data_IF_455290954420
#
_entry.id   IF_455290954420
#
_cell.length_a   1.000
_cell.length_b   1.000
_cell.length_c   1.000
_cell.angle_alpha   90.00
_cell.angle_beta   90.00
_cell.angle_gamma   90.00
#
_symmetry.space_group_name_H-M   'P 1'
#
loop_
_entity.id
_entity.type
_entity.pdbx_description
1 polymer ?
#
# COMPACT_ATOMS: atom_id res chain seq x y z
N UNK A 1 -24.65 -30.41 52.42
CA UNK A 1 -23.06 -29.97 53.17
C UNK A 1 -22.09 -30.99 52.06
N UNK A 2 -20.95 -30.67 51.64
CA UNK A 2 -19.90 -31.70 51.07
C UNK A 2 -20.24 -33.14 50.18
N UNK A 3 -19.80 -32.74 49.50
CA UNK A 3 -18.53 -32.87 47.99
C UNK A 3 -19.39 -33.35 46.70
N UNK A 4 -18.32 -33.26 45.56
CA UNK A 4 -17.11 -33.09 45.55
C UNK A 4 -16.78 -32.20 43.96
N UNK A 5 -15.53 -31.94 43.87
CA UNK A 5 -15.19 -31.23 42.57
C UNK A 5 -14.35 -32.32 41.59
N UNK A 6 -14.80 -32.34 40.25
CA UNK A 6 -14.29 -33.31 39.35
C UNK A 6 -13.03 -32.76 38.21
N UNK A 7 -11.53 -33.63 38.11
CA UNK A 7 -10.55 -32.39 37.61
C UNK A 7 -9.72 -32.87 36.70
N UNK A 8 -9.40 -31.95 35.79
CA UNK A 8 -8.19 -32.28 34.77
C UNK A 8 -8.17 -33.74 34.12
N UNK A 9 -8.51 -33.37 32.66
CA UNK A 9 -7.12 -34.69 31.77
C UNK A 9 -6.59 -33.34 30.36
N UNK A 10 -5.51 -32.69 31.14
CA UNK A 10 -4.52 -32.02 29.69
C UNK A 10 -3.89 -33.17 29.44
N UNK A 11 -4.26 -33.21 27.92
CA UNK A 11 -3.18 -33.12 27.09
C UNK A 11 -2.20 -33.07 25.83
N UNK A 12 -1.34 -32.85 26.84
CA UNK A 12 0.15 -32.23 26.46
C UNK A 12 0.42 -32.99 25.46
N UNK A 13 0.75 -33.12 23.85
CA UNK A 13 1.06 -33.89 23.02
C UNK A 13 2.55 -33.05 22.24
N UNK A 14 3.56 -33.27 22.55
CA UNK A 14 4.90 -33.06 22.29
C UNK A 14 4.92 -33.18 20.65
N UNK A 15 5.30 -32.62 19.56
CA UNK A 15 6.28 -32.05 19.66
C UNK A 15 7.64 -32.58 18.34
N UNK A 16 7.27 -32.09 17.03
CA UNK A 16 7.88 -32.89 16.23
C UNK A 16 8.25 -30.61 15.39
N UNK A 17 10.03 -30.87 15.37
CA UNK A 17 9.81 -28.89 14.36
C UNK A 17 10.05 -29.44 12.99
N UNK A 18 9.63 -28.90 12.61
CA UNK A 18 9.84 -28.84 10.87
C UNK A 18 10.27 -27.41 10.49
N UNK A 19 11.59 -26.87 10.74
CA UNK A 19 12.45 -25.51 10.52
C UNK A 19 12.09 -26.07 8.70
N UNK A 20 11.01 -25.68 8.31
CA UNK A 20 11.25 -25.46 6.52
C UNK A 20 11.60 -23.82 6.46
N UNK A 21 12.83 -23.49 5.95
CA UNK A 21 13.51 -22.43 5.39
C UNK A 21 13.02 -21.78 4.72
N UNK A 22 12.87 -20.46 5.21
CA UNK A 22 12.19 -19.67 4.72
C UNK A 22 12.95 -18.73 3.52
N UNK A 23 12.70 -19.53 2.40
CA UNK A 23 13.38 -18.95 0.91
C UNK A 23 12.81 -17.15 0.74
N UNK A 24 13.66 -16.64 1.63
CA UNK A 24 12.92 -15.04 0.81
C UNK A 24 13.16 -14.39 -0.39
N UNK A 25 11.77 -14.61 -0.80
CA UNK A 25 11.41 -14.03 -2.39
C UNK A 25 11.79 -13.07 -2.38
N UNK A 26 12.77 -12.39 -2.53
CA UNK A 26 13.72 -10.99 -2.64
C UNK A 26 12.95 -9.66 -4.20
N UNK A 27 11.83 -9.87 -4.13
CA UNK A 27 11.17 -9.23 -5.43
C UNK A 27 11.77 -8.08 -5.36
N UNK A 28 12.93 -8.07 -6.12
CA UNK A 28 13.67 -6.84 -6.13
C UNK A 28 12.70 -5.34 -7.06
N UNK A 29 12.18 -4.78 -6.26
CA UNK A 29 11.60 -3.51 -6.61
C UNK A 29 12.40 -2.62 -7.27
N UNK A 30 12.14 -2.27 -8.71
CA UNK A 30 12.93 -1.47 -9.93
C UNK A 30 13.07 0.11 -9.10
N UNK A 31 14.11 0.30 -8.75
CA UNK A 31 13.96 1.51 -8.03
C UNK A 31 13.77 3.06 -8.60
N UNK A 32 13.49 2.55 -9.94
CA UNK A 32 12.91 3.62 -10.80
C UNK A 32 11.95 4.31 -11.39
N UNK A 33 10.74 4.30 -9.89
CA UNK A 33 9.92 5.38 -9.90
C UNK A 33 9.92 6.71 -8.35
N UNK A 34 9.85 7.44 -9.13
CA UNK A 34 9.51 9.14 -8.45
C UNK A 34 9.27 9.17 -6.70
N UNK A 35 9.37 10.59 -6.55
CA UNK A 35 8.90 10.36 -4.76
C UNK A 35 7.86 10.27 -4.74
N UNK A 36 6.97 10.53 -5.51
CA UNK A 36 5.05 10.18 -5.07
C UNK A 36 4.50 9.15 -5.05
N UNK A 37 5.19 7.95 -6.00
CA UNK A 37 4.87 6.77 -7.09
C UNK A 37 4.73 5.69 -5.77
N UNK A 38 5.45 5.73 -4.70
CA UNK A 38 5.80 4.36 -3.54
C UNK A 38 3.72 4.26 -2.65
N UNK A 39 3.19 5.10 -2.40
CA UNK A 39 2.27 5.63 -1.31
C UNK A 39 1.04 4.55 -1.59
N UNK A 40 1.20 3.46 -2.41
CA UNK A 40 -0.14 2.95 -2.75
C UNK A 40 0.14 1.10 -2.69
N UNK A 41 0.80 1.35 -0.89
CA UNK A 41 0.35 -0.23 -0.31
C UNK A 41 -0.98 0.36 0.15
N UNK A 42 -1.30 -0.86 1.33
CA UNK A 42 -1.95 -1.14 1.40
C UNK A 42 -2.24 -0.35 3.29
N UNK A 43 -1.21 -0.34 3.80
CA UNK A 43 -0.40 0.48 4.69
C UNK A 43 -0.57 2.12 4.84
N UNK A 44 -0.49 2.76 3.56
CA UNK A 44 -1.07 3.57 3.20
C UNK A 44 -2.49 3.93 2.88
N UNK A 45 -3.21 3.30 2.87
CA UNK A 45 -4.59 3.06 2.51
C UNK A 45 -5.42 3.43 4.11
N UNK A 46 -5.06 2.36 5.06
CA UNK A 46 -5.24 2.68 6.26
C UNK A 46 -4.50 4.00 7.10
N UNK A 47 -3.44 4.35 6.91
CA UNK A 47 -3.03 5.28 7.50
C UNK A 47 -3.59 6.76 6.74
N UNK A 48 -4.67 7.00 5.87
CA UNK A 48 -5.14 7.39 5.43
C UNK A 48 -5.72 8.73 6.17
N UNK A 49 -6.02 10.07 5.81
CA UNK A 49 -7.46 10.80 6.53
C UNK A 49 -8.23 10.41 5.97
N UNK A 50 -9.19 9.69 6.82
CA UNK A 50 -10.27 9.16 6.70
C UNK A 50 -10.80 7.92 6.20
N UNK A 51 -9.71 7.38 6.82
CA UNK A 51 -9.58 5.89 6.76
C UNK A 51 -10.85 5.14 6.75
N UNK A 52 -11.44 5.05 7.96
CA UNK A 52 -12.68 4.25 8.44
C UNK A 52 -13.84 4.60 7.64
N UNK A 53 -14.15 5.80 7.01
CA UNK A 53 -14.99 6.31 5.98
C UNK A 53 -15.16 5.63 4.77
N UNK A 54 -13.52 5.53 4.22
CA UNK A 54 -13.08 5.16 2.61
C UNK A 54 -13.51 3.30 3.46
N UNK A 55 -13.23 2.63 4.62
CA UNK A 55 -13.33 1.43 4.88
C UNK A 55 -14.79 1.10 4.55
N UNK A 56 -15.89 1.63 5.45
CA UNK A 56 -17.12 1.71 4.94
C UNK A 56 -17.84 1.77 3.71
N UNK A 57 -17.32 2.26 3.22
CA UNK A 57 -17.94 3.00 1.25
C UNK A 57 -17.52 1.67 0.46
N UNK A 58 -16.36 0.89 1.10
CA UNK A 58 -15.77 -0.10 0.36
C UNK A 58 -16.61 -1.91 0.64
N UNK A 59 -17.06 -1.89 1.90
CA UNK A 59 -18.24 -2.60 2.89
C UNK A 59 -19.43 -2.82 2.10
N UNK A 60 -19.83 -1.28 1.80
CA UNK A 60 -21.48 -1.19 1.36
C UNK A 60 -21.20 -1.48 -0.34
N UNK A 61 -20.53 -0.85 -1.39
CA UNK A 61 -19.80 -1.60 -2.39
C UNK A 61 -19.78 -2.97 -2.46
N UNK A 62 -19.36 -3.86 -1.01
CA UNK A 62 -19.16 -5.55 -1.22
C UNK A 62 -20.58 -5.74 -0.92
N UNK A 63 -21.23 -4.91 -0.67
CA UNK A 63 -22.56 -5.71 -0.07
C UNK A 63 -23.32 -5.95 -1.00
N UNK A 64 -23.86 -4.59 -1.31
CA UNK A 64 -24.16 -4.60 -3.03
C UNK A 64 -24.20 -5.03 -4.13
N UNK A 65 -22.71 -5.38 -4.77
CA UNK A 65 -22.10 -6.35 -5.19
C UNK A 65 -22.39 -8.36 -5.26
N UNK A 66 -22.62 -8.22 -4.33
CA UNK A 66 -22.24 -9.45 -3.71
C UNK A 66 -24.16 -10.05 -3.49
N UNK A 67 -24.94 -8.83 -3.68
CA UNK A 67 -26.56 -9.29 -3.42
C UNK A 67 -26.71 -9.87 -1.95
N UNK A 68 -26.34 -9.11 -1.15
CA UNK A 68 -26.48 -9.83 0.00
C UNK A 68 -28.10 -9.55 0.89
N UNK A 69 -28.07 -10.81 1.35
CA UNK A 69 -29.32 -11.14 1.79
C UNK A 69 -29.89 -10.85 3.34
N UNK A 70 -30.91 -10.30 3.56
CA UNK A 70 -31.74 -10.12 4.87
C UNK A 70 -31.30 -10.86 6.11
N UNK A 71 -30.95 -12.30 5.73
CA UNK A 71 -30.17 -13.29 6.85
C UNK A 71 -29.09 -12.78 6.86
N UNK A 72 -28.29 -12.81 6.10
CA UNK A 72 -27.09 -12.55 5.72
C UNK A 72 -26.15 -11.55 6.73
N UNK A 73 -27.27 -9.94 6.84
CA UNK A 73 -27.09 -8.91 7.20
C UNK A 73 -26.26 -8.58 8.07
N UNK A 74 -27.04 -9.67 9.70
CA UNK A 74 -26.55 -9.69 11.03
C UNK A 74 -25.31 -9.76 11.02
N UNK A 75 -24.34 -10.93 10.26
CA UNK A 75 -23.17 -10.94 10.45
C UNK A 75 -22.08 -10.43 9.49
N UNK A 76 -22.82 -9.56 8.65
CA UNK A 76 -22.14 -8.33 7.60
C UNK A 76 -21.99 -7.73 8.96
N UNK A 77 -22.62 -7.13 9.54
CA UNK A 77 -22.62 -5.84 10.13
C UNK A 77 -21.71 -5.85 11.49
N UNK A 78 -21.52 -7.26 11.85
CA UNK A 78 -21.03 -7.74 13.34
C UNK A 78 -19.27 -7.50 12.22
N UNK A 79 -19.07 -7.78 11.27
CA UNK A 79 -17.94 -8.22 10.57
C UNK A 79 -17.44 -6.84 10.50
N UNK A 80 -18.25 -5.93 9.59
CA UNK A 80 -18.13 -4.28 9.88
C UNK A 80 -17.87 -3.16 10.91
N UNK A 81 -18.12 -3.84 11.90
CA UNK A 81 -18.29 -2.88 13.22
C UNK A 81 -16.70 -3.56 13.48
N UNK A 82 -16.28 -4.97 13.74
CA UNK A 82 -15.23 -5.33 14.15
C UNK A 82 -13.63 -4.62 13.07
N UNK A 83 -13.93 -4.49 11.63
CA UNK A 83 -13.15 -3.66 10.75
C UNK A 83 -12.96 -2.48 10.89
N UNK A 84 -14.16 -1.74 11.83
CA UNK A 84 -13.94 -0.31 12.16
C UNK A 84 -13.36 -0.01 13.27
N UNK A 85 -13.82 -0.97 14.27
CA UNK A 85 -12.82 -0.93 15.85
C UNK A 85 -11.20 -1.36 15.36
N UNK A 86 -10.54 -2.35 14.60
CA UNK A 86 -9.76 -2.61 14.56
C UNK A 86 -9.11 -1.32 13.56
N UNK A 87 -9.49 -0.90 12.50
CA UNK A 87 -9.09 0.31 12.33
C UNK A 87 -8.95 1.73 12.99
N UNK A 88 -9.64 1.79 13.89
CA UNK A 88 -9.41 3.08 14.88
C UNK A 88 -8.30 2.72 15.73
N UNK A 89 -8.10 1.53 16.29
CA UNK A 89 -6.98 1.11 17.04
C UNK A 89 -5.40 1.18 16.05
N UNK A 90 -5.55 1.02 14.50
CA UNK A 90 -4.33 0.81 13.80
C UNK A 90 -4.32 2.40 13.28
N UNK A 91 -5.37 3.38 13.58
CA UNK A 91 -4.85 4.66 13.42
C UNK A 91 -4.36 5.59 14.44
N UNK A 92 -4.33 4.99 15.28
CA UNK A 92 -3.80 5.62 16.86
C UNK A 92 -2.45 5.28 15.97
N UNK A 93 -1.71 4.25 15.85
CA UNK A 93 -0.32 3.75 15.48
C UNK A 93 0.25 4.67 14.38
N UNK A 94 -0.54 4.85 13.62
CA UNK A 94 -0.34 5.28 11.95
C UNK A 94 -0.29 7.04 12.60
N UNK A 95 -0.74 7.49 13.48
CA UNK A 95 -0.52 8.94 14.21
C UNK A 95 0.91 8.84 15.10
N UNK A 96 1.02 8.05 16.17
CA UNK A 96 2.60 7.64 16.32
C UNK A 96 3.70 7.69 15.84
N UNK A 97 3.49 6.96 15.14
CA UNK A 97 5.12 6.51 13.89
C UNK A 97 4.92 7.41 12.95
N UNK A 98 4.25 8.86 12.59
CA UNK A 98 4.17 9.22 11.52
C UNK A 98 5.41 10.31 11.81
N UNK A 99 6.25 10.14 11.08
CA UNK A 99 7.71 10.78 10.96
C UNK A 99 6.95 12.77 10.78
N UNK A 100 8.17 13.10 11.51
CA UNK A 100 7.57 15.00 10.78
C UNK A 100 8.71 15.14 9.82
N UNK A 101 7.72 15.19 8.79
CA UNK A 101 8.42 16.20 7.67
C UNK A 101 9.07 16.76 7.41
N UNK A 102 9.49 17.70 8.03
CA UNK A 102 10.14 18.29 8.50
C UNK A 102 12.05 18.19 8.81
N UNK A 103 11.15 16.73 10.08
CA UNK A 103 12.83 16.46 10.33
C UNK A 103 13.53 15.33 8.97
N UNK A 104 14.90 15.88 9.04
CA UNK A 104 15.48 15.05 7.62
C UNK A 104 16.43 13.98 7.92
N UNK A 105 16.41 13.61 9.50
CA UNK A 105 17.49 13.27 10.49
C UNK A 105 16.85 12.27 11.02
N UNK A 106 15.49 11.84 11.49
CA UNK A 106 15.01 10.58 11.85
C UNK A 106 15.98 9.51 11.05
N UNK A 107 16.56 8.58 12.52
CA UNK A 107 17.52 7.57 11.77
C UNK A 107 17.14 6.46 11.61
N UNK A 108 18.35 5.77 11.11
CA UNK A 108 17.40 4.37 10.69
C UNK A 108 17.12 3.31 11.58
N UNK A 109 17.38 3.06 13.01
CA UNK A 109 16.81 2.45 13.81
C UNK A 109 15.18 2.94 13.86
N UNK A 110 14.94 4.33 14.05
CA UNK A 110 13.65 5.21 14.40
C UNK A 110 12.54 4.94 13.29
N UNK A 111 13.44 4.96 11.80
CA UNK A 111 12.61 3.80 10.59
C UNK A 111 12.36 2.33 10.93
N UNK A 112 12.84 1.76 11.50
CA UNK A 112 12.90 0.07 11.84
C UNK A 112 11.40 0.05 13.03
N UNK A 113 11.70 0.81 14.48
CA UNK A 113 11.21 0.91 14.69
C UNK A 113 9.52 1.00 14.45
N UNK A 114 9.41 2.17 13.72
CA UNK A 114 7.83 2.71 13.22
C UNK A 114 7.75 1.76 12.23
N UNK A 115 8.41 0.82 11.58
CA UNK A 115 7.98 -0.06 10.52
C UNK A 115 7.29 -1.18 11.50
N UNK A 116 8.23 -1.56 12.57
CA UNK A 116 7.57 -3.12 13.05
C UNK A 116 6.29 -2.49 14.09
N UNK A 117 6.26 -1.39 14.73
CA UNK A 117 5.09 -0.65 15.11
C UNK A 117 3.94 -1.19 14.41
N UNK A 118 4.13 -0.74 13.24
CA UNK A 118 3.22 -0.64 12.28
C UNK A 118 2.59 -2.02 11.76
N UNK A 119 3.80 -3.33 11.25
CA UNK A 119 3.53 -4.66 11.55
C UNK A 119 2.73 -5.39 12.43
N UNK A 120 3.29 -5.01 13.59
CA UNK A 120 2.43 -5.62 14.87
C UNK A 120 1.06 -4.70 14.34
N UNK A 121 0.68 -3.84 14.84
CA UNK A 121 -0.56 -3.37 14.65
C UNK A 121 -1.49 -3.92 13.77
N UNK A 122 -0.44 -4.38 12.15
CA UNK A 122 -1.23 -4.93 11.29
C UNK A 122 -1.74 -6.27 11.85
N UNK A 123 -1.05 -6.72 12.30
CA UNK A 123 -0.66 -8.66 12.78
C UNK A 123 -2.21 -8.25 14.25
N UNK A 124 -2.61 -7.42 14.84
CA UNK A 124 -3.45 -7.49 15.99
C UNK A 124 -4.38 -7.02 15.69
N UNK A 125 -4.65 -6.20 13.80
CA UNK A 125 -5.82 -5.77 13.48
C UNK A 125 -6.47 -7.05 12.93
N UNK A 126 -5.70 -7.82 12.02
CA UNK A 126 -6.15 -9.10 11.10
C UNK A 126 -6.56 -10.13 12.23
N UNK A 127 -6.02 -10.08 13.48
CA UNK A 127 -6.41 -11.03 14.72
C UNK A 127 -7.61 -10.88 15.08
N UNK A 128 -7.96 -9.64 15.15
CA UNK A 128 -9.46 -9.23 15.40
C UNK A 128 -10.12 -9.59 15.00
N UNK A 129 -10.11 -9.07 13.58
CA UNK A 129 -11.12 -8.93 12.12
C UNK A 129 -11.23 -10.74 12.11
N UNK A 130 -10.49 -11.44 11.82
CA UNK A 130 -10.48 -12.70 11.28
C UNK A 130 -12.04 -13.49 11.59
N UNK A 131 -12.11 -13.40 12.76
CA UNK A 131 -13.50 -14.34 13.86
C UNK A 131 -14.50 -13.71 13.27
N UNK A 132 -15.02 -12.73 13.05
CA UNK A 132 -16.07 -12.08 12.83
C UNK A 132 -16.21 -12.22 11.06
N UNK A 133 -15.34 -12.27 10.03
CA UNK A 133 -15.36 -12.42 8.64
C UNK A 133 -15.35 -13.80 8.65
N UNK A 134 -14.62 -14.55 9.13
CA UNK A 134 -14.99 -16.22 9.29
C UNK A 134 -16.98 -16.51 9.14
N UNK A 135 -17.10 -16.05 10.69
CA UNK A 135 -18.22 -16.02 10.41
C UNK A 135 -19.30 -15.38 9.56
N UNK A 136 -18.75 -14.09 8.95
CA UNK A 136 -19.41 -13.98 8.08
C UNK A 136 -19.45 -14.71 6.19
N UNK A 137 -18.31 -14.81 6.37
CA UNK A 137 -17.55 -15.80 5.02
C UNK A 137 -18.38 -17.34 4.92
N UNK A 138 -19.19 -17.93 5.87
CA UNK A 138 -20.03 -19.01 6.12
C UNK A 138 -20.96 -18.95 6.20
N UNK A 139 -21.81 -17.46 6.02
CA UNK A 139 -23.52 -17.43 5.31
C UNK A 139 -23.39 -17.20 4.07
N UNK A 140 -22.09 -17.07 3.32
CA UNK A 140 -22.36 -17.30 2.14
C UNK A 140 -22.68 -17.95 0.91
N UNK A 141 -23.24 -17.73 0.12
CA UNK A 141 -23.77 -18.96 -0.91
C UNK A 141 -22.12 -18.90 -1.85
N UNK A 142 -21.81 -20.23 -2.56
CA UNK A 142 -20.42 -19.93 -3.69
C UNK A 142 -20.49 -19.04 -4.38
N UNK A 143 -21.85 -18.67 -5.14
CA UNK A 143 -21.91 -17.55 -5.94
C UNK A 143 -21.45 -16.39 -5.39
N UNK A 144 -21.75 -16.25 -4.15
CA UNK A 144 -20.94 -14.95 -3.41
C UNK A 144 -19.76 -14.80 -3.06
N UNK A 145 -19.65 -15.92 -2.63
CA UNK A 145 -17.84 -16.32 -2.49
C UNK A 145 -16.97 -16.13 -3.50
N UNK A 146 -17.92 -16.66 -4.60
CA UNK A 146 -16.82 -16.19 -6.15
C UNK A 146 -16.74 -15.12 -6.77
N UNK A 147 -17.84 -14.05 -6.28
CA UNK A 147 -17.97 -12.87 -6.72
C UNK A 147 -16.87 -11.92 -5.24
N UNK A 148 -16.75 -11.91 -4.39
CA UNK A 148 -15.85 -11.54 -3.51
C UNK A 148 -14.43 -11.34 -3.73
N UNK A 149 -14.11 -12.81 -5.11
CA UNK A 149 -12.38 -12.53 -5.41
C UNK A 149 -12.03 -11.92 -5.88
N UNK A 150 -11.08 -11.01 -5.80
CA UNK A 150 -10.03 -10.03 -6.15
C UNK A 150 -10.39 -10.29 -7.89
N UNK A 151 -11.00 -9.44 -8.85
CA UNK A 151 -11.09 -8.91 -10.14
C UNK A 151 -9.43 -9.01 -10.45
N UNK A 152 -8.46 -9.72 -11.02
CA UNK A 152 -7.56 -10.19 -11.86
C UNK A 152 -7.77 -8.81 -12.66
N UNK A 153 -7.24 -7.80 -12.82
CA UNK A 153 -7.30 -7.07 -13.97
C UNK A 153 -6.43 -7.20 -15.31
N UNK A 154 -7.59 -8.44 -16.18
CA UNK A 154 -7.27 -8.80 -17.47
C UNK A 154 -7.65 -7.89 -17.87
N UNK A 155 -6.94 -6.43 -17.98
CA UNK A 155 -7.05 -5.21 -18.94
C UNK A 155 -5.73 -5.04 -19.51
N UNK A 156 -5.90 -5.03 -21.09
CA UNK A 156 -4.44 -5.07 -21.85
C UNK A 156 -3.65 -3.86 -21.13
N UNK A 157 -2.62 -3.70 -20.72
CA UNK A 157 -1.36 -3.01 -20.46
C UNK A 157 -1.37 -1.96 -21.80
N UNK A 158 -2.28 -0.73 -21.26
CA UNK A 158 -2.27 0.47 -22.62
C UNK A 158 -1.05 1.02 -22.45
N UNK A 159 -0.28 0.40 -23.81
CA UNK A 159 1.22 1.13 -23.60
C UNK A 159 1.43 2.85 -23.22
N UNK A 160 2.48 2.81 -22.13
CA UNK A 160 2.53 4.46 -21.96
C UNK A 160 2.35 5.32 -23.40
N UNK A 161 1.81 6.31 -23.98
CA UNK A 161 2.21 7.34 -24.53
C UNK A 161 3.10 8.10 -24.17
N UNK A 162 4.69 8.00 -24.48
CA UNK A 162 5.78 8.67 -24.40
C UNK A 162 7.12 8.21 -24.62
N UNK A 163 7.61 6.71 -25.09
CA UNK A 163 8.83 6.53 -25.51
C UNK A 163 9.04 6.67 -27.43
N UNK A 164 8.66 7.78 -28.21
CA UNK A 164 9.06 7.47 -29.23
C UNK A 164 10.52 8.46 -29.47
N UNK A 165 11.60 7.29 -28.99
CA UNK A 165 12.60 7.57 -29.25
C UNK A 165 13.26 7.07 -30.55
N UNK A 166 13.79 7.96 -31.52
CA UNK A 166 14.49 7.58 -32.69
C UNK A 166 13.27 7.57 -33.62
N UNK A 167 13.47 8.57 -34.50
CA UNK A 167 12.77 9.01 -35.75
C UNK A 167 14.04 9.66 -36.17
N UNK A 168 14.65 9.66 -37.81
CA UNK A 168 15.61 10.36 -38.27
C UNK A 168 15.47 11.49 -38.33
N UNK A 169 15.86 12.39 -37.79
CA UNK A 169 15.86 14.22 -38.45
C UNK A 169 17.13 14.42 -39.34
N UNK A 170 17.13 14.00 -40.56
CA UNK A 170 17.94 14.52 -41.84
C UNK A 170 18.20 16.26 -42.24
N UNK A 171 19.31 16.39 -41.56
CA UNK A 171 19.11 17.96 -42.22
C UNK A 171 19.32 17.93 -43.90
N UNK A 172 18.14 19.01 -44.24
CA UNK A 172 18.72 18.97 -45.61
C UNK A 172 19.11 20.36 -45.66
N UNK A 173 20.73 20.66 -46.42
CA UNK A 173 21.06 22.38 -46.53
C UNK A 173 21.04 22.60 -47.77
N UNK A 174 20.41 24.04 -47.73
CA UNK A 174 20.35 24.78 -49.08
C UNK A 174 20.10 26.42 -49.08
N UNK A 175 21.09 27.09 -49.63
CA UNK A 175 21.49 28.02 -50.32
C UNK A 175 21.76 29.58 -49.78
N UNK A 176 22.53 30.39 -50.51
CA UNK A 176 22.97 31.51 -49.69
C UNK A 176 22.71 32.29 -50.70
N UNK A 177 22.99 33.92 -50.56
CA UNK A 177 22.66 35.56 -51.00
C UNK A 177 21.76 36.05 -49.71
N UNK A 178 22.04 36.87 -49.33
CA UNK A 178 22.91 38.04 -49.44
C UNK A 178 22.20 39.56 -49.63
N UNK A 179 22.28 40.33 -48.72
CA UNK A 179 23.56 41.18 -47.64
C UNK A 179 23.10 42.17 -47.53
N UNK A 180 24.12 42.78 -46.81
CA UNK A 180 24.36 44.78 -46.12
C UNK A 180 23.47 44.88 -45.04
N UNK A 181 23.58 45.49 -44.58
CA UNK A 181 25.13 46.71 -43.76
C UNK A 181 25.85 46.61 -42.60
N UNK A 182 27.07 46.76 -42.35
CA UNK A 182 27.41 48.18 -41.68
C UNK A 182 27.52 47.26 -39.80
N UNK A 183 28.68 46.69 -39.15
CA UNK A 183 29.76 47.48 -38.91
C UNK A 183 30.31 47.02 -37.60
N UNK A 184 31.96 47.18 -37.50
CA UNK A 184 32.66 46.16 -36.90
C UNK A 184 32.82 48.01 -35.43
N UNK A 185 33.06 47.01 -34.17
CA UNK A 185 34.11 47.59 -33.03
C UNK A 185 34.30 46.27 -32.15
N UNK A 186 35.72 46.61 -31.78
CA UNK A 186 36.45 45.75 -30.97
C UNK A 186 36.18 46.04 -29.62
N UNK A 187 36.73 45.37 -28.16
CA UNK A 187 37.76 46.53 -27.45
C UNK A 187 37.02 45.01 -26.31
N UNK A 188 37.81 44.08 -26.09
CA UNK A 188 39.16 43.82 -25.21
C UNK A 188 38.93 44.32 -23.94
N UNK A 189 39.50 43.27 -22.97
CA UNK A 189 39.63 43.70 -21.83
C UNK A 189 38.97 44.05 -20.30
N UNK A 190 38.57 43.08 -19.72
CA UNK A 190 38.75 43.17 -18.00
C UNK A 190 38.54 41.61 -17.42
N UNK A 191 39.75 41.70 -16.90
CA UNK A 191 40.12 40.25 -16.25
C UNK A 191 41.56 40.78 -14.88
N UNK A 192 40.89 40.90 -13.68
CA UNK A 192 41.80 40.80 -12.47
C UNK A 192 41.85 39.76 -11.79
N UNK A 193 43.31 38.81 -11.43
CA UNK A 193 43.53 38.05 -10.52
C UNK A 193 43.01 38.13 -9.05
N UNK A 194 42.73 36.66 -8.66
CA UNK A 194 43.22 36.09 -7.38
C UNK A 194 44.07 36.84 -6.58
N UNK A 195 44.12 36.29 -5.33
CA UNK A 195 44.63 36.31 -4.11
C UNK A 195 44.31 35.73 -3.23
#
# INVERSE_FOLDING_TARGET
>A
MKKLTSSLMATALIGTIALTSFTSVASASDSRRGPGARAAGPIHFVCAPRAAERIEIRLSYMAERIDLTEEQTPAFEAFKTALLDAQNGFASVCAEVKPDRSDRDTGLIERLNARQALISAQADALKSVLPSFENFFNTLSEEQKHQMRPHRARGPHRPHPGMMRNGPLASPHSGPDGGADAGPNADTDNMPAQG
#
